data_IF_352740139480
#
_entry.id   IF_352740139480
#
_cell.length_a   1.000
_cell.length_b   1.000
_cell.length_c   1.000
_cell.angle_alpha   90.00
_cell.angle_beta   90.00
_cell.angle_gamma   90.00
#
_symmetry.space_group_name_H-M   'P 1'
#
loop_
_entity.id
_entity.type
_entity.pdbx_description
1 polymer ?
#
# COMPACT_ATOMS: atom_id res chain seq x y z
N UNK A 1 -35.17 20.50 -14.12
CA UNK A 1 -34.03 19.90 -15.10
C UNK A 1 -33.31 19.81 -14.01
N UNK A 2 -32.90 17.79 -13.58
CA UNK A 2 -31.60 17.90 -12.66
C UNK A 2 -30.40 18.12 -13.24
N UNK A 3 -29.63 18.68 -13.23
CA UNK A 3 -28.30 18.87 -12.93
C UNK A 3 -27.82 17.21 -12.80
N UNK A 4 -27.65 16.53 -13.40
CA UNK A 4 -26.59 15.20 -13.36
C UNK A 4 -25.43 15.82 -12.75
N UNK A 5 -25.28 16.09 -11.64
CA UNK A 5 -23.47 16.21 -11.06
C UNK A 5 -22.87 14.74 -11.64
N UNK A 6 -22.73 15.12 -12.88
CA UNK A 6 -21.78 13.61 -13.40
C UNK A 6 -20.26 13.46 -11.75
N UNK A 7 -20.66 12.40 -11.17
CA UNK A 7 -19.79 12.08 -10.13
C UNK A 7 -18.50 12.32 -10.84
N UNK A 8 -17.28 13.29 -10.10
CA UNK A 8 -15.79 13.60 -11.10
C UNK A 8 -15.49 12.37 -10.47
N UNK A 9 -14.62 11.32 -11.44
CA UNK A 9 -14.67 10.08 -11.87
C UNK A 9 -12.66 10.50 -11.19
N UNK A 10 -12.52 9.50 -10.53
CA UNK A 10 -10.90 9.35 -10.24
C UNK A 10 -10.15 8.21 -10.82
N UNK A 11 -8.78 8.44 -10.67
CA UNK A 11 -8.34 7.51 -11.37
C UNK A 11 -7.57 7.80 -13.21
N UNK A 12 -8.06 8.98 -13.84
CA UNK A 12 -8.02 8.90 -15.23
C UNK A 12 -6.60 8.65 -16.05
N UNK A 13 -5.32 8.94 -14.62
CA UNK A 13 -3.89 8.78 -14.80
C UNK A 13 -4.01 7.40 -15.00
N UNK A 14 -4.61 6.43 -14.36
CA UNK A 14 -4.25 4.66 -14.40
C UNK A 14 -5.08 3.81 -15.62
N UNK A 15 -4.03 3.15 -16.05
CA UNK A 15 -4.21 2.51 -17.65
C UNK A 15 -5.69 1.85 -17.41
N UNK A 16 -6.44 1.15 -16.24
CA UNK A 16 -7.44 0.51 -16.64
C UNK A 16 -8.64 1.48 -16.68
N UNK A 17 -9.28 1.32 -17.55
CA UNK A 17 -10.65 1.74 -17.96
C UNK A 17 -11.77 2.17 -16.91
N UNK A 18 -11.78 3.24 -17.02
CA UNK A 18 -13.43 3.43 -16.27
C UNK A 18 -14.69 3.07 -16.63
N UNK A 19 -15.01 2.05 -15.67
CA UNK A 19 -16.77 1.95 -16.13
C UNK A 19 -17.80 2.46 -15.39
N UNK A 20 -18.51 1.99 -15.52
CA UNK A 20 -20.03 2.28 -15.09
C UNK A 20 -20.13 1.29 -14.14
N UNK A 21 -20.35 0.94 -13.37
CA UNK A 21 -20.38 0.02 -12.04
C UNK A 21 -19.94 0.24 -10.71
N UNK A 22 -20.36 -0.61 -9.78
CA UNK A 22 -19.85 -0.78 -8.38
C UNK A 22 -18.41 -0.47 -8.11
N UNK A 23 -17.69 -1.11 -8.79
CA UNK A 23 -15.89 -0.94 -9.18
C UNK A 23 -15.26 -0.30 -10.06
N UNK A 24 -15.19 1.17 -10.04
CA UNK A 24 -14.99 1.81 -11.31
C UNK A 24 -13.60 1.31 -12.24
N UNK A 25 -13.00 1.02 -11.06
CA UNK A 25 -11.47 0.26 -12.06
C UNK A 25 -11.52 -1.31 -10.65
N UNK A 26 -12.35 -2.01 -11.30
CA UNK A 26 -12.65 -3.50 -10.78
C UNK A 26 -11.14 -4.07 -10.57
N UNK A 27 -10.01 -4.16 -11.17
CA UNK A 27 -8.60 -4.59 -11.05
C UNK A 27 -8.19 -4.21 -10.06
N UNK A 28 -7.88 -2.28 -10.32
CA UNK A 28 -7.34 -1.89 -8.84
C UNK A 28 -7.80 -1.68 -7.39
N UNK A 29 -9.59 -1.77 -7.90
CA UNK A 29 -10.23 -1.99 -6.60
C UNK A 29 -9.28 -2.86 -5.87
N UNK A 30 -9.63 -3.93 -6.15
CA UNK A 30 -8.99 -5.51 -5.94
C UNK A 30 -8.21 -5.65 -5.52
N UNK A 31 -7.33 -5.46 -6.07
CA UNK A 31 -5.71 -5.52 -5.92
C UNK A 31 -5.20 -4.72 -4.92
N UNK A 32 -5.90 -2.86 -4.33
CA UNK A 32 -5.96 -2.44 -3.24
C UNK A 32 -6.24 -3.67 -1.81
N UNK A 33 -6.92 -4.25 -1.97
CA UNK A 33 -7.29 -5.15 -0.70
C UNK A 33 -5.64 -5.95 -0.47
N UNK A 34 -4.68 -6.15 -1.34
CA UNK A 34 -3.34 -6.41 -0.50
C UNK A 34 -2.49 -5.58 0.39
N UNK A 35 -3.22 -4.24 0.32
CA UNK A 35 -2.74 -3.62 1.75
C UNK A 35 -3.45 -3.29 3.14
N UNK A 36 -5.09 -3.81 2.87
CA UNK A 36 -5.80 -4.47 4.09
C UNK A 36 -4.92 -5.93 4.81
N UNK A 37 -4.46 -6.65 3.55
CA UNK A 37 -4.08 -8.11 4.15
C UNK A 37 -2.58 -8.26 4.36
N UNK A 38 -1.27 -6.98 4.49
CA UNK A 38 -0.55 -6.23 4.65
C UNK A 38 -0.77 -5.91 6.00
N UNK A 39 -1.50 -5.12 5.88
CA UNK A 39 -1.76 -4.41 7.63
C UNK A 39 -2.35 -5.11 8.86
N UNK A 40 -3.10 -6.37 8.02
CA UNK A 40 -4.23 -7.34 9.47
C UNK A 40 -2.40 -8.48 9.47
N UNK A 41 -1.78 -8.63 8.69
CA UNK A 41 -0.58 -9.74 8.42
C UNK A 41 0.71 -8.71 9.84
N UNK A 42 0.35 -7.61 9.35
CA UNK A 42 1.47 -6.33 10.41
C UNK A 42 1.12 -6.11 11.90
N UNK A 43 -0.38 -5.83 11.74
CA UNK A 43 -1.20 -6.26 12.71
C UNK A 43 -0.83 -7.13 13.81
N UNK A 44 -1.09 -8.85 13.19
CA UNK A 44 -0.90 -10.14 14.23
C UNK A 44 0.68 -9.63 14.81
N UNK A 45 1.59 -9.37 14.07
CA UNK A 45 2.79 -9.11 14.33
C UNK A 45 3.10 -7.93 15.76
N UNK A 46 2.42 -7.00 15.13
CA UNK A 46 2.21 -6.32 16.49
C UNK A 46 2.07 -6.38 18.05
N UNK A 47 1.20 -7.11 18.14
CA UNK A 47 0.09 -7.14 19.59
C UNK A 47 1.62 -7.89 19.95
N UNK A 48 2.52 -9.15 19.28
CA UNK A 48 3.59 -9.53 19.55
C UNK A 48 5.02 -8.96 20.31
N UNK A 49 4.58 -7.64 19.29
CA UNK A 49 6.37 -6.54 19.22
C UNK A 49 6.12 -5.51 20.27
N UNK A 50 4.73 -5.28 20.31
CA UNK A 50 3.73 -4.67 21.45
C UNK A 50 5.16 -2.78 21.13
N UNK A 51 5.27 -2.75 19.63
CA UNK A 51 5.88 -1.37 19.45
C UNK A 51 4.68 -0.52 18.90
N UNK A 52 4.79 0.76 19.40
CA UNK A 52 3.74 1.62 19.05
C UNK A 52 3.86 1.69 17.56
N UNK A 53 5.19 1.69 17.14
CA UNK A 53 5.62 2.02 15.40
C UNK A 53 4.54 0.87 14.25
N UNK A 54 4.55 -0.31 15.16
CA UNK A 54 3.86 -1.50 14.62
C UNK A 54 2.33 -1.92 14.61
N UNK A 55 1.62 -0.96 15.95
CA UNK A 55 0.22 -0.45 15.43
C UNK A 55 0.53 0.17 14.33
N UNK A 56 1.12 1.52 14.24
CA UNK A 56 0.68 2.81 13.51
C UNK A 56 1.16 2.03 12.15
N UNK A 57 1.98 1.78 11.57
CA UNK A 57 2.28 0.83 10.59
C UNK A 57 1.00 -0.51 9.77
N UNK A 58 0.58 -0.99 10.86
CA UNK A 58 -0.70 -1.68 10.80
C UNK A 58 -1.70 -0.79 10.46
N UNK A 59 -2.05 -0.19 11.02
CA UNK A 59 -3.00 0.89 11.05
C UNK A 59 -3.26 1.43 9.49
N UNK A 60 -2.29 2.38 9.38
CA UNK A 60 -1.92 2.66 7.96
C UNK A 60 -2.05 2.27 6.60
N UNK A 61 -1.32 1.06 6.70
CA UNK A 61 -1.11 -0.08 5.84
C UNK A 61 -2.75 -0.40 5.64
N UNK A 62 -3.70 -0.60 6.71
CA UNK A 62 -5.57 -0.78 6.51
C UNK A 62 -5.94 0.22 5.65
N UNK A 63 -5.25 1.93 6.31
CA UNK A 63 -6.47 2.92 5.97
C UNK A 63 -6.11 3.04 4.37
N UNK A 64 -4.82 2.74 3.55
CA UNK A 64 -3.89 2.98 2.22
C UNK A 64 -4.89 1.82 1.79
N UNK A 65 -5.22 0.65 2.02
CA UNK A 65 -5.95 -0.20 1.35
C UNK A 65 -7.36 0.15 1.06
N UNK A 66 -8.26 0.39 2.27
CA UNK A 66 -9.10 0.85 2.22
C UNK A 66 -9.70 2.18 1.63
N UNK A 67 -8.62 3.20 1.80
CA UNK A 67 -8.82 4.69 0.88
C UNK A 67 -8.67 4.01 -1.20
N UNK A 68 -7.62 3.26 -0.94
CA UNK A 68 -7.49 2.81 -2.54
C UNK A 68 -8.98 1.97 -3.22
N UNK A 69 -8.99 1.27 -2.44
CA UNK A 69 -10.72 0.41 -2.86
C UNK A 69 -11.44 1.45 -2.65
N UNK A 70 -11.92 2.58 -2.10
CA UNK A 70 -12.88 3.51 -2.37
C UNK A 70 -12.55 4.55 -3.27
N UNK A 71 -10.85 4.80 -3.84
CA UNK A 71 -10.88 5.03 -5.13
C UNK A 71 -10.75 4.46 -6.21
N UNK A 72 -10.09 3.50 -6.39
CA UNK A 72 -10.53 2.52 -7.51
C UNK A 72 -11.79 1.87 -7.87
N UNK A 73 -13.16 2.17 -6.85
CA UNK A 73 -13.88 1.29 -6.68
C UNK A 73 -15.28 2.18 -7.02
N UNK A 74 -15.76 2.75 -5.49
CA UNK A 74 -17.02 3.17 -5.85
C UNK A 74 -16.89 4.70 -5.88
N UNK A 75 -15.86 5.37 -5.70
CA UNK A 75 -15.47 6.58 -5.91
C UNK A 75 -16.28 7.71 -5.05
N UNK A 76 -16.72 7.76 -3.79
CA UNK A 76 -17.23 8.45 -3.50
C UNK A 76 -16.67 9.90 -3.12
N UNK A 77 -17.26 11.28 -2.86
CA UNK A 77 -17.08 12.53 -3.00
C UNK A 77 -15.65 12.67 -2.15
N UNK A 78 -15.33 11.36 -0.99
CA UNK A 78 -14.48 11.71 -0.17
C UNK A 78 -13.25 10.97 -0.52
N UNK A 79 -13.50 10.21 -1.63
CA UNK A 79 -12.45 9.32 -2.29
C UNK A 79 -11.13 9.26 -2.09
N UNK A 80 -11.03 10.65 -3.08
CA UNK A 80 -9.67 11.37 -2.93
C UNK A 80 -8.70 11.56 -1.72
N UNK A 81 -9.27 12.50 -0.79
CA UNK A 81 -8.48 12.47 0.42
C UNK A 81 -8.58 11.15 1.29
N UNK A 82 -9.37 10.19 1.33
CA UNK A 82 -9.26 8.95 1.77
C UNK A 82 -8.00 8.31 0.82
N UNK A 83 -7.88 8.07 -0.16
CA UNK A 83 -6.55 8.16 -0.80
C UNK A 83 -5.29 8.36 -0.51
N UNK A 84 -5.29 9.55 -0.79
CA UNK A 84 -3.68 10.64 -0.61
C UNK A 84 -2.93 10.42 0.52
N UNK A 85 -4.20 11.06 1.56
CA UNK A 85 -3.40 11.18 3.31
C UNK A 85 -3.16 9.49 4.50
N UNK A 86 -3.65 8.49 3.67
CA UNK A 86 -2.99 7.66 4.17
C UNK A 86 -1.40 6.97 3.63
N UNK A 87 -1.43 7.42 2.63
CA UNK A 87 -0.36 7.04 1.25
C UNK A 87 0.81 7.48 2.14
N UNK A 88 0.42 9.00 2.46
CA UNK A 88 0.97 10.23 2.69
C UNK A 88 1.76 9.60 4.75
N UNK A 89 0.50 9.27 5.04
CA UNK A 89 1.13 8.98 6.64
C UNK A 89 1.71 7.65 6.29
N UNK A 90 1.69 6.59 5.34
CA UNK A 90 2.40 5.61 5.57
C UNK A 90 3.78 6.57 5.35
N UNK A 91 3.98 6.85 4.58
CA UNK A 91 5.41 7.36 3.80
C UNK A 91 6.20 8.16 5.21
N UNK A 92 4.90 8.68 5.94
CA UNK A 92 5.93 9.29 7.37
C UNK A 92 6.24 8.28 8.22
N UNK A 93 5.32 7.01 8.74
CA UNK A 93 5.74 6.09 9.38
C UNK A 93 6.60 5.29 9.27
N UNK A 94 6.58 4.56 8.07
CA UNK A 94 7.91 3.63 7.23
C UNK A 94 9.30 4.82 7.10
N UNK A 95 9.21 6.44 7.12
CA UNK A 95 10.15 6.64 7.17
C UNK A 95 10.83 6.79 8.66
N UNK A 96 10.22 7.17 9.58
CA UNK A 96 10.08 6.95 11.25
C UNK A 96 10.68 5.54 11.39
N UNK A 97 10.13 4.26 10.70
CA UNK A 97 10.91 3.18 11.28
C UNK A 97 12.71 2.98 10.63
N UNK A 98 12.50 3.43 9.42
CA UNK A 98 13.90 3.88 8.59
C UNK A 98 14.97 3.98 9.84
N UNK A 99 14.64 5.65 9.90
CA UNK A 99 15.37 6.70 10.88
C UNK A 99 15.86 5.72 12.22
N UNK A 100 14.75 4.91 12.36
CA UNK A 100 15.23 4.35 14.13
C UNK A 100 15.88 2.86 13.77
N UNK A 101 16.15 2.62 12.65
CA UNK A 101 16.58 1.15 12.22
C UNK A 101 18.24 1.19 12.44
N UNK A 102 18.81 -0.14 13.03
CA UNK A 102 19.88 -0.17 13.28
C UNK A 102 20.92 -0.51 12.32
N UNK A 103 21.67 0.12 11.96
CA UNK A 103 23.04 -0.55 10.58
C UNK A 103 22.93 -1.83 10.00
N UNK A 104 22.95 -2.87 10.32
CA UNK A 104 22.61 -4.34 10.43
C UNK A 104 21.10 -4.25 9.57
N UNK A 105 20.24 -3.92 10.35
CA UNK A 105 18.76 -3.91 9.21
C UNK A 105 18.87 -3.31 8.22
N UNK A 106 19.54 -2.14 7.92
CA UNK A 106 19.72 -1.66 6.50
C UNK A 106 19.52 -2.41 5.37
N UNK A 107 21.26 -3.27 5.49
CA UNK A 107 20.85 -4.56 4.58
C UNK A 107 19.99 -5.99 4.69
N UNK A 108 19.93 -6.22 5.41
CA UNK A 108 18.87 -7.34 5.84
C UNK A 108 17.50 -7.13 5.60
N UNK A 109 16.92 -6.27 5.70
CA UNK A 109 15.60 -5.53 5.46
C UNK A 109 15.43 -4.40 4.57
N UNK A 110 15.98 -3.46 4.60
CA UNK A 110 15.85 -2.46 3.69
C UNK A 110 15.79 -2.43 2.41
N UNK A 111 17.28 -2.95 2.25
CA UNK A 111 18.21 -2.78 1.18
C UNK A 111 17.08 -3.99 0.26
N UNK A 112 16.43 -5.32 0.02
CA UNK A 112 14.96 -5.91 -0.24
C UNK A 112 13.97 -5.70 -0.26
N UNK A 113 13.61 -4.99 0.91
CA UNK A 113 12.02 -3.64 0.59
C UNK A 113 12.44 -2.71 -0.23
N UNK A 114 13.87 -1.94 -0.49
CA UNK A 114 13.83 -0.84 -1.38
C UNK A 114 13.97 -1.25 -2.74
N UNK A 115 14.10 -2.73 -2.97
CA UNK A 115 14.60 -3.43 -4.00
C UNK A 115 12.99 -3.85 -5.06
N UNK A 116 11.96 -4.27 -3.98
CA UNK A 116 10.46 -4.61 -4.19
C UNK A 116 10.18 -3.45 -4.64
N UNK A 117 10.15 -2.26 -3.81
CA UNK A 117 9.39 -0.84 -4.02
C UNK A 117 9.79 -0.15 -5.38
N UNK A 118 11.28 -0.42 -5.53
CA UNK A 118 11.48 -0.22 -7.27
C UNK A 118 11.15 -0.43 -7.97
N UNK A 119 10.87 -2.03 -7.90
CA UNK A 119 9.98 -3.03 -9.25
C UNK A 119 8.67 -2.37 -9.42
N UNK A 120 7.92 -1.98 -8.09
CA UNK A 120 6.67 -1.61 -7.83
C UNK A 120 6.67 -0.09 -8.42
N UNK A 121 7.42 0.45 -8.33
CA UNK A 121 7.19 2.08 -8.70
C UNK A 121 7.57 1.94 -10.58
N UNK A 122 8.15 0.94 -11.13
CA UNK A 122 8.27 0.55 -12.56
C UNK A 122 7.42 0.10 -13.05
N UNK A 123 6.55 -0.91 -12.20
CA UNK A 123 5.17 -1.40 -12.89
C UNK A 123 4.19 -0.10 -12.52
N UNK A 124 4.28 0.59 -11.05
CA UNK A 124 3.46 1.77 -11.29
C UNK A 124 3.44 2.94 -12.52
N UNK A 125 4.83 3.16 -13.08
CA UNK A 125 5.21 3.98 -14.39
C UNK A 125 4.41 3.70 -15.33
N UNK A 126 4.73 2.19 -15.89
CA UNK A 126 4.26 1.09 -17.10
C UNK A 126 2.47 1.40 -16.94
N UNK A 127 2.08 1.33 -15.52
CA UNK A 127 0.27 1.28 -15.80
C UNK A 127 -0.59 3.16 -15.98
N UNK A 128 0.41 3.51 -16.24
CA UNK A 128 -0.04 4.91 -16.54
C UNK A 128 -0.83 4.90 -17.72
N UNK A 129 -1.92 5.76 -17.99
CA UNK A 129 -2.52 5.76 -19.09
C UNK A 129 -2.22 6.13 -20.23
N UNK A 130 -0.85 6.76 -20.03
CA UNK A 130 0.14 7.48 -21.14
C UNK A 130 1.28 6.59 -21.54
N UNK A 131 1.20 5.55 -20.86
CA UNK A 131 2.17 4.52 -21.23
C UNK A 131 1.90 3.71 -22.64
N UNK A 132 3.25 3.39 -22.76
CA UNK A 132 3.16 2.55 -24.36
C UNK A 132 2.56 0.80 -24.08
N UNK A 133 3.05 0.58 -23.04
CA UNK A 133 2.55 -1.00 -22.27
C UNK A 133 1.13 -0.27 -21.55
N UNK A 134 0.38 0.42 -21.74
CA UNK A 134 -1.34 0.27 -21.03
C UNK A 134 -2.08 -0.06 -22.26
N UNK A 135 -2.89 -1.36 -21.75
CA UNK A 135 -3.76 -2.32 -21.95
C UNK A 135 -5.19 -1.88 -21.38
N UNK A 136 -5.76 -0.94 -21.45
CA UNK A 136 -6.98 -0.67 -20.52
C UNK A 136 -7.96 -1.54 -20.14
N UNK A 137 -7.75 -2.46 -20.81
CA UNK A 137 -9.08 -3.63 -21.13
C UNK A 137 -8.70 -5.12 -20.28
N UNK A 138 -7.01 -5.31 -19.94
CA UNK A 138 -6.45 -6.29 -19.33
C UNK A 138 -6.71 -6.46 -18.11
N UNK A 139 -6.83 -7.55 -17.59
CA UNK A 139 -6.90 -8.15 -16.47
C UNK A 139 -5.65 -7.97 -15.99
N UNK A 140 -4.67 -8.22 -16.34
CA UNK A 140 -3.20 -7.96 -15.78
C UNK A 140 -3.14 -6.43 -15.81
N UNK A 141 -3.00 -5.98 -14.84
CA UNK A 141 -2.81 -4.33 -14.97
C UNK A 141 -1.70 -4.24 -13.78
N UNK A 142 -0.79 -3.52 -14.60
CA UNK A 142 0.97 -3.02 -13.57
C UNK A 142 0.58 -2.22 -12.41
N UNK A 143 -0.39 -1.33 -12.71
CA UNK A 143 -0.85 -0.66 -11.16
C UNK A 143 -1.29 -1.56 -10.68
N UNK A 144 -1.93 -2.92 -10.48
CA UNK A 144 -1.97 -3.82 -9.76
C UNK A 144 -0.95 -4.23 -9.06
N UNK A 145 -0.33 -4.87 -10.09
CA UNK A 145 0.90 -5.18 -9.35
C UNK A 145 1.69 -4.13 -8.52
N UNK A 146 1.46 -3.10 -8.66
CA UNK A 146 2.24 -2.01 -7.89
C UNK A 146 1.72 -2.30 -6.98
N UNK A 147 0.58 -2.64 -6.37
CA UNK A 147 -0.05 -2.34 -5.15
C UNK A 147 -0.02 -3.51 -4.60
N UNK A 148 0.63 -4.91 -5.23
CA UNK A 148 1.03 -5.95 -4.69
C UNK A 148 2.62 -5.36 -4.37
N UNK A 149 3.19 -5.37 -5.20
CA UNK A 149 4.32 -5.32 -4.61
C UNK A 149 5.14 -4.54 -3.36
N UNK A 150 4.02 -3.02 -3.43
CA UNK A 150 4.60 -2.26 -2.58
C UNK A 150 3.88 -2.85 -1.16
N UNK A 151 2.55 -3.36 -0.96
CA UNK A 151 2.18 -3.73 -0.06
C UNK A 151 3.33 -4.90 0.69
N UNK A 152 3.90 -5.90 -0.42
CA UNK A 152 4.93 -6.68 0.49
C UNK A 152 6.47 -6.29 0.69
N UNK A 153 6.61 -5.01 0.22
CA UNK A 153 7.84 -4.16 0.22
C UNK A 153 7.35 -3.78 1.83
N UNK A 154 6.51 -2.82 1.96
CA UNK A 154 5.80 -2.73 3.15
C UNK A 154 5.75 -3.77 4.51
N UNK A 155 5.11 -4.43 4.17
CA UNK A 155 5.55 -5.88 5.30
C UNK A 155 7.12 -6.19 5.42
N UNK A 156 7.90 -6.64 4.99
CA UNK A 156 9.14 -6.97 4.48
C UNK A 156 10.27 -5.79 5.40
N UNK A 157 9.63 -4.01 5.50
CA UNK A 157 10.23 -2.98 5.65
C UNK A 157 9.85 -3.03 7.43
N UNK A 158 8.52 -3.68 7.78
CA UNK A 158 7.73 -3.99 9.18
C UNK A 158 8.93 -4.97 10.10
N UNK A 159 9.34 -5.63 9.23
CA UNK A 159 9.98 -6.68 9.78
C UNK A 159 11.11 -6.03 10.83
N UNK A 160 12.14 -5.05 10.28
CA UNK A 160 12.37 -4.22 11.12
C UNK A 160 12.09 -3.23 12.43
N UNK A 161 10.72 -3.56 12.83
CA UNK A 161 10.30 -3.19 14.16
C UNK A 161 10.54 -4.41 15.17
N UNK A 162 10.59 -5.95 14.71
CA UNK A 162 10.83 -7.39 15.57
C UNK A 162 11.96 -7.38 16.79
N UNK A 163 11.47 -6.96 17.69
CA UNK A 163 12.41 -6.94 18.89
C UNK A 163 12.87 -8.03 19.39
N UNK A 164 14.33 -8.40 19.01
CA UNK A 164 14.50 -9.89 20.01
C UNK A 164 14.38 -10.11 21.33
N UNK A 165 13.97 -11.11 21.37
CA UNK A 165 13.54 -11.33 22.88
C UNK A 165 15.02 -11.84 23.09
N UNK A 166 14.99 -10.45 24.86
CA UNK A 166 16.63 -11.22 25.07
C UNK A 166 16.69 -12.30 25.57
N UNK A 167 17.30 -13.34 25.40
CA UNK A 167 17.72 -15.12 25.88
C UNK A 167 17.33 -14.55 27.14
N UNK A 168 16.57 -15.29 27.92
CA UNK A 168 16.23 -15.23 29.31
C UNK A 168 18.02 -15.80 29.99
N UNK A 169 18.51 -14.73 30.47
CA UNK A 169 19.62 -14.96 31.26
C UNK A 169 19.53 -16.28 32.31
N UNK A 170 20.89 -16.71 31.27
CA UNK A 170 21.04 -18.10 32.16
C UNK A 170 21.16 -18.18 33.48
N UNK A 171 20.18 -18.03 34.68
CA UNK A 171 20.47 -18.29 35.99
C UNK A 171 21.47 -19.57 36.23
N UNK A 172 23.02 -19.06 36.38
CA UNK A 172 23.83 -19.99 37.13
C UNK A 172 23.57 -20.07 38.74
#
# INVERSE_FOLDING_TARGET
>A
MRVLTASARFGHSDCERIVDGALAQPVLAVTSLAYVAAGLVVLGWSMRWRSPLAWAAAIVLVAVGVGSFAFHGPQPSWAKPAHDLPIIAAGVVYAAVLARSRRPRWRSVWAPAAGVFAVGLAAYAAGRSGSPLCRPDSLWQYHGAWHVLTAVAAVWAATALDIPRRPAARRR
#
